data_IF_935725202433
#
_entry.id   IF_935725202433
#
_cell.length_a   1.000
_cell.length_b   1.000
_cell.length_c   1.000
_cell.angle_alpha   90.00
_cell.angle_beta   90.00
_cell.angle_gamma   90.00
#
_symmetry.space_group_name_H-M   'P 1'
#
loop_
_entity.id
_entity.type
_entity.pdbx_description
1 polymer ?
#
# COMPACT_ATOMS: atom_id res chain seq x y z
N UNK A 1 -1.21 -4.89 -14.85
CA UNK A 1 0.16 -5.93 -14.87
C UNK A 1 0.68 -5.15 -13.45
N UNK A 2 0.44 -6.28 -12.75
CA UNK A 2 1.69 -5.88 -10.94
C UNK A 2 3.27 -5.82 -11.28
N UNK A 3 4.06 -6.80 -12.09
CA UNK A 3 5.10 -6.06 -12.70
C UNK A 3 5.20 -4.99 -13.04
N UNK A 4 4.42 -3.78 -13.82
CA UNK A 4 4.82 -2.72 -14.13
C UNK A 4 4.84 -2.10 -12.93
N UNK A 5 4.06 -1.85 -11.84
CA UNK A 5 3.52 -1.50 -11.17
C UNK A 5 4.52 -1.04 -10.48
N UNK A 6 5.30 -2.93 -9.85
CA UNK A 6 6.49 -3.01 -9.03
C UNK A 6 7.70 -2.41 -9.79
N UNK A 7 7.97 -1.90 -11.26
CA UNK A 7 8.90 -1.14 -11.71
C UNK A 7 9.30 -0.15 -11.56
N UNK A 8 7.63 0.80 -11.61
CA UNK A 8 7.76 2.05 -11.49
C UNK A 8 8.05 2.30 -10.49
N UNK A 9 7.62 1.64 -9.05
CA UNK A 9 7.79 2.06 -7.69
C UNK A 9 9.48 1.98 -7.36
N UNK A 10 9.81 1.16 -8.12
CA UNK A 10 11.48 0.76 -8.20
C UNK A 10 12.06 1.73 -8.57
N UNK A 11 11.70 2.50 -10.17
CA UNK A 11 12.20 4.01 -10.16
C UNK A 11 11.75 4.70 -9.09
N UNK A 12 10.61 5.21 -8.74
CA UNK A 12 10.20 6.17 -7.39
C UNK A 12 11.12 5.84 -6.42
N UNK A 13 12.13 5.02 -6.47
CA UNK A 13 12.39 4.24 -5.16
C UNK A 13 12.18 4.53 -3.67
N UNK A 14 11.19 3.91 -4.10
CA UNK A 14 10.22 3.32 -2.86
C UNK A 14 10.19 1.62 -2.61
N UNK A 15 10.22 1.02 -3.79
CA UNK A 15 10.84 -0.20 -3.42
C UNK A 15 12.29 -0.30 -3.72
N UNK A 16 13.09 -1.86 -2.79
CA UNK A 16 14.26 -2.33 -3.06
C UNK A 16 14.24 -4.00 -3.58
N UNK A 17 14.16 -4.42 -4.63
CA UNK A 17 14.49 -5.83 -5.70
C UNK A 17 15.76 -6.18 -5.34
N UNK A 18 15.34 -7.32 -4.28
CA UNK A 18 16.07 -8.58 -3.32
C UNK A 18 16.07 -9.57 -4.55
N UNK A 19 16.97 -10.11 -4.95
CA UNK A 19 17.29 -10.74 -6.26
C UNK A 19 17.75 -12.33 -5.27
N UNK A 20 17.30 -13.34 -5.04
CA UNK A 20 17.60 -13.99 -4.27
C UNK A 20 18.32 -15.16 -4.88
N UNK A 21 19.35 -15.04 -5.41
CA UNK A 21 20.48 -16.07 -6.60
C UNK A 21 20.63 -17.64 -5.32
N UNK A 22 20.90 -18.63 -5.58
CA UNK A 22 21.30 -19.12 -7.04
C UNK A 22 20.33 -20.55 -7.30
N UNK A 23 19.40 -20.81 -8.31
CA UNK A 23 19.20 -22.40 -8.67
C UNK A 23 17.99 -21.80 -9.36
N UNK A 24 17.57 -22.34 -10.66
CA UNK A 24 16.27 -22.28 -11.13
C UNK A 24 15.02 -23.08 -9.91
N UNK A 25 13.82 -22.45 -9.44
CA UNK A 25 13.98 -20.78 -10.17
C UNK A 25 14.08 -19.68 -9.30
N UNK A 26 14.56 -18.45 -9.95
CA UNK A 26 14.44 -17.29 -9.33
C UNK A 26 13.62 -16.63 -8.93
N UNK A 27 13.88 -16.72 -7.40
CA UNK A 27 12.93 -15.62 -6.41
C UNK A 27 12.96 -14.33 -6.67
N UNK A 28 12.40 -13.40 -6.04
CA UNK A 28 12.38 -11.92 -6.27
C UNK A 28 11.44 -11.63 -4.73
N UNK A 29 12.10 -10.97 -3.77
CA UNK A 29 11.39 -10.36 -2.84
C UNK A 29 11.49 -8.90 -3.00
N UNK A 30 10.73 -8.23 -2.72
CA UNK A 30 10.23 -6.67 -2.90
C UNK A 30 10.70 -5.96 -1.11
N UNK A 31 10.85 -5.07 -1.37
CA UNK A 31 10.93 -4.41 0.30
C UNK A 31 10.92 -2.86 0.57
N UNK A 32 9.82 -2.59 1.28
CA UNK A 32 10.11 -0.71 1.41
C UNK A 32 11.25 -0.22 1.76
N UNK A 33 11.71 0.68 0.53
CA UNK A 33 12.95 1.53 1.31
C UNK A 33 12.18 2.58 2.78
N UNK A 34 13.18 3.35 3.25
CA UNK A 34 13.08 4.27 4.16
C UNK A 34 12.05 5.18 3.87
N UNK A 35 12.42 5.93 2.51
CA UNK A 35 10.91 6.78 1.67
C UNK A 35 9.86 5.72 1.53
N UNK A 36 9.58 4.57 1.34
CA UNK A 36 8.39 3.67 0.66
C UNK A 36 7.54 3.66 2.30
N UNK A 37 8.19 3.21 3.62
CA UNK A 37 7.66 2.90 5.00
C UNK A 37 7.17 4.73 5.29
N UNK A 38 7.83 5.64 5.38
CA UNK A 38 7.29 7.03 5.36
C UNK A 38 5.81 7.35 4.13
N UNK A 39 5.82 6.93 3.39
CA UNK A 39 4.79 6.97 2.11
C UNK A 39 3.70 5.67 2.90
N UNK A 40 4.16 4.94 3.43
CA UNK A 40 3.46 4.17 3.79
C UNK A 40 2.27 4.87 5.21
N UNK A 41 2.84 5.32 5.97
CA UNK A 41 2.21 6.11 7.10
C UNK A 41 1.10 6.87 6.47
N UNK A 42 1.71 7.80 5.50
CA UNK A 42 0.64 8.70 5.10
C UNK A 42 -0.56 7.73 4.43
N UNK A 43 -0.50 6.61 3.58
CA UNK A 43 -1.50 5.85 3.32
C UNK A 43 -2.56 5.27 4.42
N UNK A 44 -1.82 5.11 5.23
CA UNK A 44 -2.82 4.34 6.66
C UNK A 44 -3.48 5.29 7.32
N UNK A 45 -3.07 6.91 7.23
CA UNK A 45 -3.24 7.95 7.85
C UNK A 45 -4.81 7.71 6.77
N UNK A 46 -4.71 7.87 5.58
CA UNK A 46 -5.66 8.07 4.77
C UNK A 46 -6.59 6.97 5.02
N UNK A 47 -6.24 6.22 4.85
CA UNK A 47 -7.05 4.29 4.74
C UNK A 47 -8.21 5.14 6.25
N UNK A 48 -7.12 4.38 7.16
CA UNK A 48 -7.56 5.08 8.74
C UNK A 48 -9.24 6.01 8.90
N UNK A 49 -8.73 7.47 8.01
CA UNK A 49 -9.83 8.19 8.01
C UNK A 49 -10.51 7.80 6.52
N UNK A 50 -10.68 7.45 5.85
CA UNK A 50 -11.79 6.78 4.80
C UNK A 50 -12.59 5.82 5.54
N UNK A 51 -12.28 4.88 6.49
CA UNK A 51 -12.82 3.94 7.17
C UNK A 51 -13.58 4.71 8.35
N UNK A 52 -13.18 5.54 9.36
CA UNK A 52 -13.91 6.36 9.65
C UNK A 52 -15.09 7.33 9.51
N UNK A 53 -14.74 7.74 7.92
CA UNK A 53 -15.70 8.74 7.21
C UNK A 53 -16.88 7.72 6.93
N UNK A 54 -16.58 6.34 6.32
CA UNK A 54 -17.86 5.39 6.10
C UNK A 54 -18.68 4.86 7.19
N UNK A 55 -17.87 4.37 8.09
CA UNK A 55 -18.34 4.75 9.62
C UNK A 55 -19.62 5.48 9.85
N UNK A 56 -19.09 7.08 10.29
CA UNK A 56 -19.90 8.39 10.23
C UNK A 56 -20.97 8.09 9.28
N UNK A 57 -20.95 8.25 7.83
CA UNK A 57 -21.81 8.22 6.74
C UNK A 57 -22.70 7.61 6.81
N UNK A 58 -22.69 5.77 7.54
CA UNK A 58 -23.47 4.74 7.73
C UNK A 58 -24.45 5.83 8.66
N UNK A 59 -23.51 5.91 10.39
CA UNK A 59 -24.51 6.17 11.36
C UNK A 59 -25.27 7.38 11.48
N UNK A 60 -25.08 8.48 10.32
CA UNK A 60 -25.62 9.88 9.72
C UNK A 60 -27.06 9.16 9.33
N UNK A 61 -27.10 8.53 8.57
CA UNK A 61 -28.22 7.50 7.55
C UNK A 61 -29.17 6.96 8.49
N UNK A 62 -28.76 5.93 9.15
CA UNK A 62 -29.47 5.30 10.13
C UNK A 62 -30.22 6.06 11.10
N UNK A 63 -29.78 7.29 11.29
CA UNK A 63 -30.39 8.42 12.34
C UNK A 63 -31.18 9.05 11.89
N UNK A 64 -31.47 9.04 10.38
CA UNK A 64 -32.41 9.82 9.84
C UNK A 64 -34.04 9.20 9.31
N UNK A 65 -33.97 7.96 9.88
CA UNK A 65 -35.41 7.12 9.46
C UNK A 65 -36.35 6.92 10.98
N UNK A 66 -35.75 8.03 11.81
CA UNK A 66 -37.09 8.15 13.15
C UNK A 66 -37.58 9.06 12.91
#
# INVERSE_FOLDING_TARGET
>A
MLSQQLQDLEADRILIKNVLVAEPPKTVRYSLTELGYQASEVLDALTRWGHQSQVVNQQMQNNTEI
#
